data_IF_402917926954
#
_entry.id   IF_402917926954
#
_cell.length_a   1.000
_cell.length_b   1.000
_cell.length_c   1.000
_cell.angle_alpha   90.00
_cell.angle_beta   90.00
_cell.angle_gamma   90.00
#
_symmetry.space_group_name_H-M   'P 1'
#
loop_
_entity.id
_entity.type
_entity.pdbx_description
1 polymer ?
#
# COMPACT_ATOMS: atom_id res chain seq x y z
N UNK A 1 -30.32 30.10 -9.06
CA UNK A 1 -30.01 29.63 -10.57
C UNK A 1 -28.74 29.01 -10.78
N UNK A 2 -27.92 27.79 -10.35
CA UNK A 2 -26.67 27.01 -10.49
C UNK A 2 -26.59 26.63 -11.62
N UNK A 3 -26.06 26.64 -12.50
CA UNK A 3 -25.43 26.09 -13.75
C UNK A 3 -25.09 24.87 -13.68
N UNK A 4 -25.24 23.49 -13.46
CA UNK A 4 -24.97 22.45 -13.58
C UNK A 4 -24.00 22.28 -15.30
N UNK A 5 -22.89 21.96 -14.92
CA UNK A 5 -21.87 21.50 -15.76
C UNK A 5 -21.68 20.52 -15.86
N UNK A 6 -23.07 19.84 -17.18
CA UNK A 6 -22.77 18.11 -17.41
C UNK A 6 -21.56 17.77 -18.32
N UNK A 7 -20.59 16.88 -17.73
CA UNK A 7 -19.73 16.19 -18.84
C UNK A 7 -20.06 15.45 -20.00
N UNK A 8 -19.89 15.55 -20.82
CA UNK A 8 -20.32 14.37 -22.04
C UNK A 8 -19.53 13.33 -21.70
N UNK A 9 -20.55 12.05 -20.99
CA UNK A 9 -20.24 11.00 -21.48
C UNK A 9 -19.99 10.72 -22.84
N UNK A 10 -18.96 10.64 -23.27
CA UNK A 10 -18.62 10.16 -24.77
C UNK A 10 -18.81 8.72 -25.27
N UNK A 11 -19.45 8.33 -25.78
CA UNK A 11 -20.56 7.71 -26.64
C UNK A 11 -19.00 6.54 -26.98
N UNK A 12 -18.63 5.58 -26.30
CA UNK A 12 -17.75 4.91 -27.54
C UNK A 12 -18.23 4.34 -28.70
N UNK A 13 -17.56 4.90 -29.89
CA UNK A 13 -18.03 4.38 -31.08
C UNK A 13 -17.22 2.90 -31.27
N UNK A 14 -17.66 2.38 -32.17
CA UNK A 14 -16.74 1.07 -32.73
C UNK A 14 -16.28 1.08 -33.99
N UNK A 15 -14.78 1.14 -33.97
CA UNK A 15 -14.04 1.19 -34.83
C UNK A 15 -12.73 2.23 -35.17
N UNK A 16 -12.22 3.12 -33.93
CA UNK A 16 -10.89 4.03 -33.98
C UNK A 16 -10.06 2.33 -33.78
N UNK A 17 -9.16 2.54 -35.18
CA UNK A 17 -7.86 1.81 -34.72
C UNK A 17 -7.16 2.01 -33.91
N UNK A 18 -6.70 1.38 -32.85
CA UNK A 18 -6.08 2.06 -31.42
C UNK A 18 -4.65 2.06 -32.03
N UNK A 19 -4.06 3.60 -32.18
CA UNK A 19 -2.21 3.52 -32.51
C UNK A 19 -1.74 2.65 -30.68
N UNK A 20 -0.83 1.66 -31.42
CA UNK A 20 0.32 1.22 -30.50
C UNK A 20 1.54 2.04 -30.56
N UNK A 21 2.37 2.16 -29.69
CA UNK A 21 3.86 2.31 -29.42
C UNK A 21 4.44 1.38 -30.19
N UNK A 22 5.42 1.46 -31.32
CA UNK A 22 6.43 0.65 -31.85
C UNK A 22 7.21 -0.16 -30.36
N UNK A 23 7.69 -1.21 -30.40
CA UNK A 23 8.52 -1.87 -29.65
C UNK A 23 9.88 -1.17 -29.64
N UNK A 24 10.21 -0.77 -30.51
CA UNK A 24 11.58 0.04 -31.01
C UNK A 24 11.34 1.20 -30.20
N UNK A 25 10.35 2.22 -29.47
CA UNK A 25 9.97 3.56 -29.35
C UNK A 25 10.55 3.24 -28.28
N UNK A 26 10.53 2.17 -27.26
CA UNK A 26 10.55 2.03 -26.10
C UNK A 26 12.62 2.05 -25.70
N UNK A 27 13.05 1.22 -26.59
CA UNK A 27 13.94 0.82 -26.53
C UNK A 27 15.38 1.96 -27.32
N UNK A 28 14.47 2.79 -27.77
CA UNK A 28 15.24 3.93 -28.40
C UNK A 28 15.72 5.24 -27.23
N UNK A 29 14.76 4.97 -26.13
CA UNK A 29 14.81 5.81 -25.45
C UNK A 29 15.02 5.74 -23.82
N UNK A 30 15.14 4.09 -23.69
CA UNK A 30 15.23 3.38 -22.57
C UNK A 30 16.01 2.12 -22.76
N UNK A 31 17.29 2.23 -21.83
CA UNK A 31 18.04 0.53 -21.83
C UNK A 31 17.28 -0.16 -20.41
N UNK A 32 16.39 -1.15 -20.84
CA UNK A 32 15.91 -1.78 -19.95
C UNK A 32 17.20 -3.03 -19.11
N UNK A 33 17.59 -2.47 -17.99
CA UNK A 33 18.25 -3.54 -16.52
C UNK A 33 17.37 -5.07 -17.04
N UNK A 34 18.26 -5.66 -16.18
CA UNK A 34 17.77 -6.85 -15.48
C UNK A 34 16.46 -7.15 -14.61
N UNK A 35 15.80 -8.07 -14.60
CA UNK A 35 14.27 -8.28 -13.89
C UNK A 35 14.79 -8.11 -12.51
N UNK A 36 14.25 -6.90 -12.18
CA UNK A 36 14.75 -7.07 -10.18
C UNK A 36 13.83 -8.08 -9.31
N UNK A 37 12.67 -7.67 -9.90
CA UNK A 37 11.79 -8.56 -8.83
C UNK A 37 10.17 -8.88 -10.01
N UNK A 38 9.86 -9.82 -10.02
CA UNK A 38 8.48 -10.36 -10.42
C UNK A 38 7.16 -10.55 -9.66
N UNK A 39 6.42 -9.54 -10.07
CA UNK A 39 4.88 -9.20 -9.15
C UNK A 39 3.75 -10.51 -9.82
N UNK A 40 2.42 -10.22 -9.32
CA UNK A 40 1.93 -11.28 -10.18
C UNK A 40 1.43 -10.85 -11.11
N UNK A 41 1.62 -9.13 -11.74
CA UNK A 41 0.71 -8.83 -13.02
C UNK A 41 2.00 -8.27 -14.01
N UNK A 42 3.36 -8.31 -13.22
CA UNK A 42 3.85 -7.49 -14.23
C UNK A 42 5.75 -7.80 -13.51
N UNK A 43 6.22 -7.89 -14.18
CA UNK A 43 8.17 -7.87 -14.06
C UNK A 43 8.44 -6.24 -13.48
N UNK A 44 9.36 -6.01 -12.76
CA UNK A 44 10.20 -4.80 -12.96
C UNK A 44 11.88 -4.98 -13.35
N UNK A 45 11.56 -4.02 -13.83
CA UNK A 45 12.91 -3.33 -14.26
C UNK A 45 13.81 -2.11 -13.69
N UNK A 46 15.28 -2.62 -13.63
CA UNK A 46 15.47 -1.10 -13.73
C UNK A 46 15.86 -0.64 -14.73
N UNK A 47 15.48 0.69 -15.55
CA UNK A 47 15.50 1.39 -16.63
C UNK A 47 16.27 2.96 -16.83
N UNK A 48 16.97 3.09 -18.23
CA UNK A 48 17.99 4.26 -17.88
C UNK A 48 17.18 4.67 -18.85
N UNK A 49 17.07 6.06 -18.97
CA UNK A 49 16.95 7.00 -20.43
C UNK A 49 17.87 7.42 -21.07
N UNK A 50 18.59 6.90 -22.34
CA UNK A 50 19.49 6.80 -22.46
C UNK A 50 20.14 8.58 -22.60
N UNK A 51 19.46 9.89 -23.14
CA UNK A 51 19.30 10.72 -23.07
C UNK A 51 19.63 11.73 -21.93
N UNK A 52 19.00 11.49 -20.77
CA UNK A 52 19.23 12.70 -19.15
C UNK A 52 20.06 11.23 -18.58
N UNK A 53 20.35 10.05 -18.84
CA UNK A 53 20.99 9.18 -18.08
C UNK A 53 20.43 8.81 -16.86
N UNK A 54 19.35 9.16 -16.56
CA UNK A 54 18.96 9.24 -15.30
C UNK A 54 17.88 7.75 -14.70
N UNK A 55 18.06 7.43 -14.00
CA UNK A 55 17.72 5.99 -13.36
C UNK A 55 15.76 5.99 -13.31
N UNK A 56 15.10 5.14 -13.39
CA UNK A 56 13.65 4.95 -13.19
C UNK A 56 13.31 3.44 -13.22
N UNK A 57 12.45 2.95 -12.50
CA UNK A 57 11.61 1.89 -12.82
C UNK A 57 10.60 1.99 -13.42
N UNK A 58 10.56 0.59 -14.66
CA UNK A 58 9.70 0.11 -15.07
C UNK A 58 9.11 -1.46 -15.08
N UNK A 59 7.81 -0.75 -14.73
CA UNK A 59 6.81 -2.01 -14.42
C UNK A 59 6.48 -2.66 -16.12
N UNK A 60 6.43 -3.90 -16.41
CA UNK A 60 6.29 -4.35 -17.58
C UNK A 60 5.24 -5.70 -17.62
N UNK A 61 4.02 -5.04 -18.13
CA UNK A 61 3.00 -5.93 -18.25
C UNK A 61 2.40 -6.94 -19.24
N UNK A 62 2.51 -8.32 -19.33
CA UNK A 62 2.25 -9.24 -20.44
C UNK A 62 0.95 -9.15 -20.86
N UNK A 63 0.58 -8.56 -22.38
CA UNK A 63 -1.23 -8.33 -22.57
C UNK A 63 -1.59 -10.22 -22.74
N UNK A 64 -0.67 -10.63 -22.61
CA UNK A 64 -0.78 -12.70 -23.18
C UNK A 64 -1.11 -13.18 -21.56
N UNK A 65 -0.50 -12.34 -20.83
CA UNK A 65 -1.06 -13.41 -19.78
C UNK A 65 -2.43 -12.97 -18.77
N UNK A 66 -3.58 -12.47 -19.70
CA UNK A 66 -4.85 -12.40 -19.56
C UNK A 66 -5.77 -11.14 -19.32
N UNK A 67 -6.97 -11.18 -19.26
CA UNK A 67 -7.74 -10.38 -18.89
C UNK A 67 -7.77 -9.47 -17.52
N UNK A 68 -7.01 -10.25 -16.49
CA UNK A 68 -6.72 -10.00 -15.21
C UNK A 68 -5.55 -8.48 -15.42
N UNK A 69 -4.32 -8.70 -15.95
CA UNK A 69 -3.25 -8.39 -16.24
C UNK A 69 -3.83 -6.92 -17.12
N UNK A 70 -4.22 -6.95 -18.05
CA UNK A 70 -4.45 -5.63 -18.77
C UNK A 70 -5.25 -4.92 -18.30
N UNK A 71 -6.00 -5.92 -16.85
CA UNK A 71 -6.71 -4.34 -16.29
C UNK A 71 -6.08 -3.85 -14.79
N UNK A 72 -5.00 -4.34 -14.79
CA UNK A 72 -4.57 -3.93 -13.66
C UNK A 72 -3.20 -3.32 -14.45
N UNK A 73 -3.04 -3.10 -15.18
CA UNK A 73 -2.25 -2.34 -16.12
C UNK A 73 -2.89 -0.81 -16.76
N UNK A 74 -4.08 -0.81 -16.85
CA UNK A 74 -5.14 0.21 -17.31
C UNK A 74 -5.18 1.06 -16.46
N UNK A 75 -5.72 0.36 -15.12
CA UNK A 75 -5.95 0.72 -14.10
C UNK A 75 -4.91 1.96 -13.12
N UNK A 76 -3.65 1.11 -12.77
CA UNK A 76 -2.26 1.66 -12.48
C UNK A 76 -2.40 2.96 -13.25
N UNK A 77 -2.07 2.98 -14.57
CA UNK A 77 -1.74 4.04 -15.79
C UNK A 77 -2.88 5.37 -15.37
N UNK A 78 -4.35 4.79 -15.20
CA UNK A 78 -5.19 5.52 -14.82
C UNK A 78 -5.11 6.17 -14.14
N UNK A 79 -4.98 5.62 -12.65
CA UNK A 79 -4.85 6.20 -11.41
C UNK A 79 -3.69 7.34 -11.30
N UNK A 80 -2.17 6.67 -11.65
CA UNK A 80 -1.30 7.76 -12.03
C UNK A 80 -1.13 8.63 -12.41
N UNK A 81 -1.88 8.68 -13.69
CA UNK A 81 -1.91 10.18 -14.57
C UNK A 81 -2.44 10.73 -13.60
N UNK A 82 -3.18 10.77 -12.50
CA UNK A 82 -4.15 11.06 -12.05
C UNK A 82 -3.86 12.23 -10.78
N UNK A 83 -2.88 11.63 -10.33
CA UNK A 83 -2.04 11.66 -9.03
C UNK A 83 -0.66 12.73 -9.13
N UNK A 84 -0.78 13.45 -7.90
CA UNK A 84 0.96 14.08 -7.99
C UNK A 84 1.31 14.50 -6.86
N UNK A 85 1.98 13.94 -5.94
CA UNK A 85 2.30 14.28 -4.67
C UNK A 85 3.41 14.18 -4.29
N UNK A 86 4.15 14.44 -3.55
CA UNK A 86 5.28 14.17 -3.05
C UNK A 86 5.72 12.72 -2.53
N UNK A 87 5.00 12.59 -1.48
CA UNK A 87 5.21 10.87 -1.44
C UNK A 87 4.17 10.08 -2.20
N UNK A 88 3.83 10.15 -3.48
CA UNK A 88 3.50 9.18 -4.31
C UNK A 88 4.60 9.19 -5.28
N UNK A 89 5.03 7.72 -5.81
CA UNK A 89 6.19 7.60 -6.87
C UNK A 89 4.92 8.25 -8.13
N UNK A 90 5.96 8.91 -8.66
CA UNK A 90 5.20 9.75 -10.15
C UNK A 90 5.60 8.81 -11.57
N UNK A 91 4.86 8.92 -12.02
CA UNK A 91 4.50 8.13 -13.80
C UNK A 91 5.21 8.83 -14.43
N UNK A 92 6.17 8.56 -15.21
CA UNK A 92 7.17 9.29 -15.70
C UNK A 92 6.89 9.40 -17.13
N UNK A 93 6.73 7.92 -18.06
CA UNK A 93 6.14 7.69 -19.27
C UNK A 93 5.47 6.43 -19.12
N UNK A 94 4.93 6.22 -20.43
CA UNK A 94 3.86 5.18 -20.51
C UNK A 94 4.11 4.53 -22.30
N UNK A 95 4.57 3.45 -22.32
CA UNK A 95 3.84 2.63 -23.64
C UNK A 95 3.33 2.07 -23.46
N UNK A 96 2.08 1.94 -24.68
CA UNK A 96 1.48 0.85 -24.91
C UNK A 96 1.85 -0.45 -26.34
N UNK A 97 2.26 -1.28 -26.64
CA UNK A 97 2.18 -1.87 -28.14
C UNK A 97 1.18 -2.90 -27.84
N UNK A 98 1.76 -3.67 -28.95
CA UNK A 98 0.47 -4.51 -29.09
C UNK A 98 0.23 -5.53 -28.08
N UNK A 99 2.03 -6.27 -27.81
CA UNK A 99 1.53 -7.35 -26.43
C UNK A 99 1.91 -6.82 -25.36
N UNK A 100 2.85 -5.55 -24.69
CA UNK A 100 2.93 -4.95 -23.77
C UNK A 100 2.69 -3.66 -23.34
N UNK A 101 2.45 -3.42 -21.97
CA UNK A 101 2.77 -2.20 -21.29
C UNK A 101 3.79 -1.61 -20.63
N UNK A 102 4.17 -0.86 -20.90
CA UNK A 102 5.54 -0.61 -20.22
C UNK A 102 5.04 0.62 -19.52
N UNK A 103 5.15 0.58 -17.45
CA UNK A 103 5.09 2.09 -17.50
C UNK A 103 6.62 2.61 -16.76
N UNK A 104 7.01 3.89 -17.26
CA UNK A 104 8.33 4.17 -16.20
C UNK A 104 7.85 5.08 -15.01
N UNK A 105 8.07 4.93 -13.90
CA UNK A 105 7.72 5.37 -12.30
C UNK A 105 9.62 6.25 -12.34
N UNK A 106 9.56 7.06 -11.54
CA UNK A 106 10.43 7.62 -10.52
C UNK A 106 11.60 6.37 -9.33
N UNK A 107 12.53 6.50 -9.83
CA UNK A 107 12.92 5.36 -8.71
C UNK A 107 13.70 5.66 -7.25
N UNK A 108 12.99 4.92 -5.94
CA UNK A 108 12.74 4.58 -5.17
C UNK A 108 14.56 3.97 -5.08
N UNK A 109 15.38 4.39 -4.35
CA UNK A 109 16.59 2.86 -3.71
C UNK A 109 16.72 3.48 -2.57
N UNK A 110 15.86 3.89 -1.60
CA UNK A 110 15.84 3.54 0.05
C UNK A 110 15.20 2.23 0.10
N UNK A 111 15.27 1.61 1.51
CA UNK A 111 14.76 0.10 2.01
C UNK A 111 13.18 0.47 2.36
N UNK A 112 12.42 -0.50 2.66
CA UNK A 112 10.87 -0.57 2.90
C UNK A 112 10.70 0.06 4.41
N UNK A 113 10.09 0.43 4.75
CA UNK A 113 9.41 1.00 6.14
C UNK A 113 10.07 -0.52 6.82
N UNK A 114 9.58 -0.96 6.53
CA UNK A 114 9.62 -2.34 7.58
C UNK A 114 10.56 -3.13 7.47
N UNK A 115 11.75 -3.16 6.90
CA UNK A 115 13.10 -3.53 7.25
C UNK A 115 13.93 -2.72 8.57
N UNK A 116 13.58 -1.84 8.41
CA UNK A 116 13.43 -1.17 9.99
C UNK A 116 13.50 -1.70 11.12
N UNK A 117 12.20 -2.44 11.27
CA UNK A 117 11.77 -3.29 12.48
C UNK A 117 12.62 -4.15 12.62
N UNK A 118 12.96 -5.12 11.03
CA UNK A 118 14.02 -6.29 11.22
C UNK A 118 15.14 -6.36 12.08
N UNK A 119 15.90 -5.03 11.97
CA UNK A 119 17.23 -4.73 12.04
C UNK A 119 17.03 -3.95 13.95
N UNK A 120 16.06 -3.41 14.07
CA UNK A 120 15.68 -2.35 15.40
C UNK A 120 14.56 -3.01 16.41
N UNK A 121 13.54 -3.89 16.06
CA UNK A 121 12.51 -4.09 16.77
C UNK A 121 11.68 -3.06 16.18
N UNK A 122 11.57 -1.58 17.02
CA UNK A 122 10.60 -1.17 16.57
C UNK A 122 10.86 0.62 16.26
N UNK A 123 10.18 1.68 16.27
CA UNK A 123 10.40 3.03 15.73
C UNK A 123 9.83 3.34 16.94
N UNK A 124 10.93 4.82 17.33
CA UNK A 124 10.53 5.35 18.62
C UNK A 124 8.85 6.59 18.06
N UNK A 125 8.55 7.19 18.80
CA UNK A 125 7.32 7.58 18.72
C UNK A 125 7.37 8.82 17.56
N UNK A 126 8.43 9.20 17.84
CA UNK A 126 8.92 10.00 16.80
C UNK A 126 9.33 9.90 15.51
N UNK A 127 9.99 8.67 15.51
CA UNK A 127 10.35 8.60 14.07
C UNK A 127 8.55 7.39 13.52
N UNK A 128 7.77 7.17 14.15
CA UNK A 128 6.57 6.57 13.67
C UNK A 128 6.05 7.93 13.29
N UNK A 129 5.73 9.05 14.24
CA UNK A 129 5.33 9.95 13.18
C UNK A 129 5.71 10.25 12.25
N UNK A 130 6.81 10.94 12.06
CA UNK A 130 7.45 11.10 10.60
C UNK A 130 7.19 10.48 9.54
N UNK A 131 6.88 8.89 9.68
CA UNK A 131 6.76 8.28 8.61
C UNK A 131 4.70 8.22 8.45
N UNK A 132 4.00 8.25 9.51
CA UNK A 132 2.58 7.85 9.28
C UNK A 132 2.27 9.19 8.93
N UNK A 133 2.46 10.25 9.28
CA UNK A 133 2.29 11.76 9.03
C UNK A 133 2.34 12.19 7.13
N UNK A 134 3.44 11.79 6.78
CA UNK A 134 3.48 11.94 5.38
C UNK A 134 3.05 10.58 4.23
N UNK A 135 2.49 9.67 4.84
CA UNK A 135 1.59 8.20 4.25
C UNK A 135 0.32 8.56 4.69
N UNK A 136 -0.28 9.30 5.49
CA UNK A 136 -1.31 10.06 5.94
C UNK A 136 -2.15 11.39 5.12
N UNK A 137 -0.87 11.84 4.58
CA UNK A 137 -1.05 13.02 3.96
C UNK A 137 -0.86 12.60 2.28
N UNK A 138 -0.56 11.60 2.21
CA UNK A 138 -0.78 11.23 0.84
C UNK A 138 -1.90 10.14 0.50
N UNK A 139 -2.15 9.77 1.44
CA UNK A 139 -3.89 8.99 1.48
C UNK A 139 -4.88 10.45 1.83
N UNK A 140 -4.95 11.42 2.49
CA UNK A 140 -5.51 12.48 2.38
C UNK A 140 -5.61 12.73 1.01
N UNK A 141 -4.68 13.20 0.57
CA UNK A 141 -4.97 13.63 -1.30
C UNK A 141 -5.52 12.65 -1.95
N UNK A 142 -5.18 11.52 -1.66
CA UNK A 142 -5.59 10.63 -2.54
C UNK A 142 -7.21 10.62 -2.64
N UNK A 143 -7.52 10.76 -1.03
CA UNK A 143 -9.25 10.56 -0.98
C UNK A 143 -10.30 11.53 -1.21
N UNK A 144 -9.48 13.04 -1.68
CA UNK A 144 -9.59 13.99 -1.38
C UNK A 144 -9.89 14.21 -3.48
N UNK A 145 -9.33 13.25 -3.88
CA UNK A 145 -9.72 12.76 -5.59
C UNK A 145 -10.88 11.37 -5.53
N UNK A 146 -11.08 11.22 -4.77
CA UNK A 146 -12.16 9.60 -4.40
C UNK A 146 -11.37 8.27 -5.04
N UNK A 147 -9.70 8.82 -4.66
CA UNK A 147 -8.80 7.52 -5.15
C UNK A 147 -9.19 6.87 -3.53
N UNK A 148 -9.50 5.34 -3.71
CA UNK A 148 -9.10 4.23 -2.66
C UNK A 148 -7.55 3.67 -2.94
N UNK A 149 -6.49 3.54 -2.02
CA UNK A 149 -5.31 2.80 -2.24
C UNK A 149 -5.62 1.04 -2.54
N UNK A 150 -6.08 0.84 -1.59
CA UNK A 150 -6.84 -0.92 -1.11
C UNK A 150 -5.58 -1.46 -1.19
N UNK A 151 -4.19 -1.22 -1.01
CA UNK A 151 -3.12 -2.34 -0.83
C UNK A 151 -1.82 -1.42 -0.31
N UNK A 152 -2.21 -0.71 0.83
CA UNK A 152 -1.41 -0.57 2.11
C UNK A 152 -1.79 -2.20 2.56
N UNK A 153 -1.16 -2.78 2.73
CA UNK A 153 -1.82 -4.11 3.50
C UNK A 153 -0.37 -4.15 4.62
N UNK A 154 -1.19 -4.96 5.57
CA UNK A 154 0.03 -6.18 6.14
C UNK A 154 -0.16 -7.46 5.68
N UNK A 155 1.26 -7.85 5.26
CA UNK A 155 0.88 -8.94 5.08
C UNK A 155 0.07 -10.29 5.19
N UNK A 156 -0.17 -11.27 4.80
CA UNK A 156 -0.25 -12.75 4.99
C UNK A 156 1.05 -13.72 5.79
N UNK A 157 0.86 -13.49 6.82
CA UNK A 157 1.65 -14.65 6.90
C UNK A 157 1.63 -15.81 6.42
N UNK A 158 2.38 -16.21 5.35
CA UNK A 158 2.91 -17.48 5.13
C UNK A 158 3.61 -18.45 5.97
N UNK A 159 3.64 -18.58 7.12
CA UNK A 159 3.86 -19.42 8.19
C UNK A 159 5.25 -20.79 7.83
N UNK A 160 5.55 -20.71 6.74
CA UNK A 160 6.43 -21.66 6.55
C UNK A 160 7.78 -21.86 6.46
N UNK A 161 8.63 -20.81 5.96
CA UNK A 161 10.01 -20.65 6.13
C UNK A 161 11.10 -19.57 6.70
N UNK A 162 10.90 -19.73 7.86
CA UNK A 162 12.29 -19.17 8.35
C UNK A 162 12.59 -19.12 9.86
N UNK A 163 12.90 -21.05 10.10
CA UNK A 163 13.63 -21.81 10.94
C UNK A 163 15.01 -21.57 10.81
N UNK A 164 16.12 -20.66 11.45
CA UNK A 164 17.72 -20.90 11.13
C UNK A 164 18.72 -19.66 10.83
N UNK A 165 18.10 -18.41 12.21
CA UNK A 165 19.16 -17.36 12.57
C UNK A 165 18.91 -17.30 13.78
N UNK A 166 19.85 -17.79 15.02
CA UNK A 166 19.12 -17.25 16.33
C UNK A 166 19.56 -15.97 17.55
N UNK A 167 17.81 -15.48 16.74
CA UNK A 167 17.52 -14.11 17.24
C UNK A 167 15.78 -14.49 17.73
N UNK A 168 16.23 -14.72 19.42
CA UNK A 168 14.57 -15.12 19.35
C UNK A 168 13.89 -13.80 19.72
N UNK A 169 13.45 -12.79 18.50
CA UNK A 169 12.05 -12.33 18.30
C UNK A 169 10.90 -13.13 18.20
N UNK A 170 10.17 -13.39 19.33
CA UNK A 170 8.87 -14.28 19.76
C UNK A 170 7.73 -14.47 18.32
N UNK A 171 8.26 -15.76 17.87
CA UNK A 171 7.64 -16.53 16.18
C UNK A 171 6.60 -16.02 15.91
N UNK A 172 5.29 -15.49 16.28
CA UNK A 172 4.72 -15.51 15.61
C UNK A 172 4.62 -13.66 14.58
N UNK A 173 5.48 -12.79 15.38
CA UNK A 173 5.74 -11.06 14.72
C UNK A 173 6.73 -11.80 13.06
N UNK A 174 7.35 -12.35 13.28
CA UNK A 174 8.06 -12.46 12.04
C UNK A 174 7.80 -13.18 10.89
N UNK A 175 6.55 -13.62 10.90
CA UNK A 175 5.46 -14.27 9.47
C UNK A 175 5.07 -12.80 8.89
N UNK A 176 4.57 -12.14 9.75
CA UNK A 176 4.02 -11.01 9.58
C UNK A 176 4.83 -9.67 8.79
N UNK A 177 6.16 -9.70 8.86
CA UNK A 177 6.92 -8.30 8.35
C UNK A 177 6.93 -8.69 7.45
N UNK A 178 7.09 -9.80 6.72
CA UNK A 178 7.96 -9.78 5.23
C UNK A 178 7.38 -8.95 3.98
N UNK A 179 6.03 -8.59 4.75
CA UNK A 179 5.75 -7.83 3.16
C UNK A 179 4.71 -6.67 3.56
N UNK A 180 5.45 -5.83 3.65
CA UNK A 180 4.99 -4.10 3.57
C UNK A 180 5.80 -3.67 2.64
N UNK A 181 5.76 -4.13 1.08
CA UNK A 181 6.22 -4.03 0.08
C UNK A 181 5.80 -2.35 -0.61
N UNK A 182 4.91 -1.75 -0.24
CA UNK A 182 4.34 -0.04 -0.90
C UNK A 182 4.97 1.25 0.21
N UNK A 183 5.40 0.90 0.87
CA UNK A 183 5.89 2.09 1.75
C UNK A 183 7.86 2.20 1.90
N UNK A 184 8.29 2.95 1.03
CA UNK A 184 9.41 2.28 0.68
C UNK A 184 9.75 3.93 1.08
N UNK A 185 11.17 4.56 1.51
CA UNK A 185 12.24 5.38 1.18
C UNK A 185 12.24 6.07 0.27
N UNK A 186 12.54 6.86 -0.18
CA UNK A 186 12.38 7.35 -1.84
C UNK A 186 14.54 7.26 -1.81
N UNK A 187 15.22 7.41 -1.07
CA UNK A 187 16.78 7.42 -0.75
C UNK A 187 17.01 6.71 0.33
N UNK A 188 18.54 6.64 0.61
CA UNK A 188 19.14 6.06 1.68
C UNK A 188 19.49 6.61 2.51
N UNK A 189 19.20 8.42 2.52
CA UNK A 189 19.27 9.45 3.26
C UNK A 189 18.90 9.07 5.09
N UNK A 190 19.54 9.75 6.04
CA UNK A 190 18.45 9.51 7.23
C UNK A 190 17.25 10.47 7.38
N UNK A 191 17.24 11.36 6.39
CA UNK A 191 15.85 11.95 6.23
C UNK A 191 15.10 11.91 5.12
N UNK A 192 14.96 10.52 4.50
CA UNK A 192 14.63 10.45 3.51
C UNK A 192 13.03 10.25 3.29
N UNK A 193 12.54 11.22 2.63
CA UNK A 193 10.63 11.31 2.21
C UNK A 193 10.07 9.87 2.09
N UNK A 194 8.86 9.08 2.66
CA UNK A 194 8.33 8.20 2.63
C UNK A 194 7.69 8.17 1.06
N UNK A 195 7.31 7.23 -0.08
CA UNK A 195 6.76 7.51 -1.04
C UNK A 195 5.72 5.71 -0.81
N UNK A 196 4.49 6.39 -1.53
CA UNK A 196 4.04 4.65 -1.79
C UNK A 196 3.66 4.62 -2.61
N UNK A 197 4.04 3.05 -3.25
CA UNK A 197 4.38 2.59 -4.95
C UNK A 197 3.08 1.81 -4.41
N UNK A 198 2.70 1.04 -6.05
CA UNK A 198 2.00 -0.20 -6.36
C UNK A 198 0.49 0.39 -6.37
N UNK A 199 -0.21 1.11 -7.40
CA UNK A 199 -1.57 1.58 -7.33
C UNK A 199 -2.26 0.44 -8.38
N UNK A 200 -2.11 -0.96 -8.79
CA UNK A 200 -2.88 -1.59 -9.69
C UNK A 200 -4.13 -2.30 -8.94
N UNK A 201 -4.37 -1.95 -7.56
CA UNK A 201 -5.46 -2.48 -6.55
C UNK A 201 -6.68 -1.24 -6.83
N UNK A 202 -5.70 0.39 -6.78
CA UNK A 202 -6.22 1.38 -6.64
C UNK A 202 -7.41 1.52 -7.26
N UNK A 203 -8.28 2.13 -6.69
CA UNK A 203 -9.88 2.42 -7.34
C UNK A 203 -10.67 4.03 -7.06
N UNK A 204 -10.92 4.60 -8.17
CA UNK A 204 -11.67 5.57 -7.86
C UNK A 204 -13.17 5.08 -7.69
N UNK A 205 -13.66 6.17 -6.12
CA UNK A 205 -14.92 5.74 -5.91
C UNK A 205 -15.72 6.30 -6.05
N UNK A 206 -16.52 5.64 -7.45
CA UNK A 206 -17.94 6.19 -7.89
C UNK A 206 -18.98 5.42 -7.06
N UNK A 207 -19.75 5.53 -5.58
CA UNK A 207 -20.15 4.86 -5.12
C UNK A 207 -19.47 3.90 -4.16
N UNK A 208 -19.91 3.23 -3.30
CA UNK A 208 -19.23 1.99 -2.30
C UNK A 208 -18.63 1.00 -3.41
N UNK A 209 -17.65 0.65 -2.91
CA UNK A 209 -16.88 -0.35 -3.82
C UNK A 209 -17.28 -1.79 -3.10
N UNK A 210 -17.64 -2.95 -4.50
CA UNK A 210 -18.33 -4.01 -4.14
C UNK A 210 -17.08 -5.42 -4.53
N UNK A 211 -16.17 -4.59 -5.49
CA UNK A 211 -15.51 -5.65 -5.54
C UNK A 211 -14.40 -6.48 -4.34
N UNK A 212 -14.11 -7.34 -4.03
CA UNK A 212 -13.41 -8.06 -2.83
C UNK A 212 -12.01 -7.05 -3.11
N UNK A 213 -11.63 -6.58 -2.68
CA UNK A 213 -9.81 -6.69 -2.45
C UNK A 213 -9.07 -6.78 -1.27
N UNK A 214 -7.65 -7.30 -1.27
CA UNK A 214 -6.86 -8.08 -0.28
C UNK A 214 -6.89 -10.12 -0.66
N UNK A 215 -6.07 -10.09 0.39
CA UNK A 215 -5.92 -11.60 0.83
C UNK A 215 -7.19 -12.52 0.47
N UNK A 216 -7.18 -13.46 0.14
CA UNK A 216 -7.97 -14.42 0.26
C UNK A 216 -8.54 -14.56 1.85
N UNK A 217 -8.02 -14.42 3.22
CA UNK A 217 -8.20 -14.28 4.24
C UNK A 217 -8.87 -13.08 4.93
N UNK A 218 -8.72 -11.71 4.09
CA UNK A 218 -9.45 -10.70 4.78
C UNK A 218 -10.87 -10.76 3.92
N UNK A 219 -10.74 -11.25 2.58
CA UNK A 219 -11.93 -11.46 1.68
C UNK A 219 -13.36 -11.62 2.22
N UNK A 220 -13.23 -12.58 3.39
CA UNK A 220 -14.69 -13.06 3.49
C UNK A 220 -15.44 -11.80 4.99
N UNK A 221 -14.53 -10.99 5.42
CA UNK A 221 -14.67 -9.92 6.60
C UNK A 221 -15.54 -8.95 5.97
N UNK A 222 -14.12 -8.39 4.37
CA UNK A 222 -14.56 -7.37 3.67
C UNK A 222 -15.67 -7.66 2.35
N UNK A 223 -15.60 -8.95 2.31
CA UNK A 223 -16.30 -9.54 0.96
C UNK A 223 -17.92 -9.00 1.03
N UNK A 224 -18.57 -9.01 1.92
CA UNK A 224 -19.83 -8.90 2.23
C UNK A 224 -20.32 -7.40 2.65
N UNK A 225 -19.69 -6.26 3.08
CA UNK A 225 -19.86 -5.59 3.35
C UNK A 225 -19.13 -4.49 2.03
N UNK A 226 -20.08 -3.21 1.65
CA UNK A 226 -19.71 -2.42 1.18
C UNK A 226 -18.44 -1.03 1.98
N UNK A 227 -17.32 -1.17 0.91
CA UNK A 227 -16.28 -0.50 1.79
C UNK A 227 -15.51 0.97 0.48
N UNK A 228 -14.92 1.79 1.49
CA UNK A 228 -14.46 2.78 0.63
C UNK A 228 -13.13 3.03 1.58
N UNK A 229 -12.68 4.55 1.14
CA UNK A 229 -12.03 5.36 1.69
C UNK A 229 -11.39 4.72 3.15
N UNK A 230 -12.29 4.48 3.97
CA UNK A 230 -12.36 4.09 5.35
C UNK A 230 -11.02 2.80 5.67
N UNK A 231 -11.19 2.31 4.55
CA UNK A 231 -10.35 0.89 4.64
C UNK A 231 -8.86 1.31 4.67
N UNK A 232 -8.11 2.67 3.87
CA UNK A 232 -7.28 2.74 3.86
C UNK A 232 -6.67 3.43 5.30
N UNK A 233 -7.31 3.87 6.02
CA UNK A 233 -7.39 4.79 7.44
C UNK A 233 -7.26 3.13 8.41
N UNK A 234 -7.88 2.34 8.00
CA UNK A 234 -7.49 0.95 9.36
C UNK A 234 -5.94 0.48 8.86
N UNK A 235 -6.15 0.27 7.94
CA UNK A 235 -4.83 -0.11 7.43
C UNK A 235 -3.50 0.68 7.74
N UNK A 236 -3.50 2.14 7.62
CA UNK A 236 -2.86 3.05 8.68
C UNK A 236 -2.96 2.49 10.14
N UNK A 237 -4.08 2.62 10.52
CA UNK A 237 -3.86 2.02 12.03
C UNK A 237 -3.34 0.93 12.18
N UNK A 238 -3.26 -0.34 11.66
CA UNK A 238 -2.48 -1.39 12.21
C UNK A 238 -1.03 -1.33 11.35
N UNK A 239 -0.19 -0.21 10.51
CA UNK A 239 0.70 0.12 10.39
C UNK A 239 1.51 1.05 11.42
N UNK A 240 0.92 1.62 11.69
CA UNK A 240 1.43 2.31 13.53
C UNK A 240 1.40 1.88 14.35
N UNK A 241 0.28 0.70 14.48
CA UNK A 241 0.37 0.06 15.50
C UNK A 241 2.04 -1.30 15.20
N UNK A 242 1.55 -1.60 14.61
CA UNK A 242 3.48 -2.29 14.03
C UNK A 242 4.58 -1.77 14.39
N UNK A 243 4.64 -0.45 13.72
CA UNK A 243 5.59 0.58 13.93
C UNK A 243 6.24 1.06 15.25
N UNK A 244 5.54 1.13 16.39
CA UNK A 244 4.65 1.33 18.00
C UNK A 244 5.93 -0.01 18.29
N UNK A 245 4.64 -0.85 18.24
CA UNK A 245 5.08 -2.03 19.28
C UNK A 245 6.24 -3.34 18.63
N UNK A 246 6.88 -2.98 17.45
CA UNK A 246 7.46 -3.79 16.56
C UNK A 246 6.27 -5.13 16.66
N UNK A 247 5.18 -5.27 17.00
CA UNK A 247 4.37 -6.53 17.15
C UNK A 247 2.55 -6.33 16.13
N UNK A 248 2.13 -7.33 15.30
CA UNK A 248 0.61 -7.22 14.97
C UNK A 248 0.03 -7.20 16.45
N UNK A 249 -1.17 -6.32 15.63
CA UNK A 249 -2.40 -6.04 16.81
C UNK A 249 -3.34 -7.50 16.76
N UNK A 250 -3.34 -8.09 16.03
CA UNK A 250 -4.30 -9.69 15.79
C UNK A 250 -3.09 -10.98 15.61
N UNK A 251 -3.12 -11.69 16.22
CA UNK A 251 -2.56 -12.61 16.22
C UNK A 251 -3.57 -13.71 17.00
N UNK A 252 -3.25 -14.82 16.88
CA UNK A 252 -3.53 -16.39 17.15
C UNK A 252 -2.89 -17.07 18.02
N UNK A 253 -3.28 -17.71 19.60
CA UNK A 253 -2.64 -17.92 20.38
C UNK A 253 -2.71 -19.84 20.50
N UNK A 254 -3.26 -20.03 19.76
CA UNK A 254 -3.12 -21.45 19.34
C UNK A 254 -2.33 -22.16 18.96
N UNK A 255 -1.80 -23.37 19.03
CA UNK A 255 -1.04 -24.24 18.98
C UNK A 255 -1.09 -24.51 17.76
N UNK A 256 0.44 -24.62 16.92
CA UNK A 256 0.83 -25.01 15.16
C UNK A 256 -0.07 -25.90 14.88
N UNK A 257 -0.67 -26.57 15.22
CA UNK A 257 -1.63 -28.32 14.80
C UNK A 257 -3.14 -27.93 14.29
N UNK A 258 -3.77 -26.65 14.71
CA UNK A 258 -4.82 -26.57 14.05
C UNK A 258 -4.83 -25.26 13.33
N UNK A 259 -4.67 -25.53 11.74
CA UNK A 259 -4.95 -24.84 11.08
C UNK A 259 -5.51 -24.32 10.51
N UNK A 260 -6.74 -25.26 10.14
CA UNK A 260 -8.33 -24.46 9.99
C UNK A 260 -9.26 -23.42 10.81
N UNK A 261 -8.86 -24.06 12.20
CA UNK A 261 -9.34 -22.95 12.79
C UNK A 261 -8.61 -21.92 13.23
N UNK A 262 -7.32 -21.48 13.25
CA UNK A 262 -6.05 -20.52 12.91
C UNK A 262 -6.65 -19.43 12.86
N UNK A 263 -6.92 -19.52 11.07
CA UNK A 263 -7.60 -18.01 10.36
C UNK A 263 -9.08 -18.06 10.45
N UNK A 264 -9.79 -18.61 11.28
CA UNK A 264 -10.80 -18.54 11.58
C UNK A 264 -11.06 -16.91 12.90
N UNK A 265 -10.40 -17.96 14.10
CA UNK A 265 -10.58 -17.29 15.14
C UNK A 265 -9.75 -15.68 14.99
N UNK A 266 -8.70 -15.50 14.19
CA UNK A 266 -7.63 -14.42 13.74
C UNK A 266 -8.87 -13.29 12.83
N UNK A 267 -9.74 -14.21 12.18
CA UNK A 267 -11.02 -13.45 11.47
C UNK A 267 -11.81 -12.35 12.40
N UNK A 268 -11.98 -13.56 13.63
CA UNK A 268 -13.10 -13.27 14.41
C UNK A 268 -12.51 -11.93 15.15
N UNK A 269 -11.06 -11.84 15.66
CA UNK A 269 -10.74 -11.00 16.07
C UNK A 269 -10.70 -9.68 15.56
N UNK A 270 -10.63 -9.63 14.38
CA UNK A 270 -10.21 -8.45 12.96
C UNK A 270 -11.55 -7.66 13.18
N UNK A 271 -13.22 -8.63 13.02
CA UNK A 271 -13.94 -8.21 13.05
C UNK A 271 -14.60 -7.95 14.69
N UNK A 272 -14.04 -7.99 15.65
CA UNK A 272 -14.46 -7.44 16.79
C UNK A 272 -13.95 -6.29 17.27
N UNK A 273 -12.47 -6.02 16.58
CA UNK A 273 -11.49 -5.16 16.75
C UNK A 273 -11.07 -5.66 18.40
N UNK A 274 -10.62 -6.48 18.55
CA UNK A 274 -10.27 -7.38 19.33
C UNK A 274 -8.85 -7.78 19.45
N UNK A 275 -8.41 -6.35 19.70
CA UNK A 275 -6.67 -6.07 20.02
C UNK A 275 -6.30 -5.28 21.56
N UNK A 276 -5.22 -5.32 22.23
CA UNK A 276 -4.75 -5.00 23.15
C UNK A 276 -3.28 -4.41 23.03
N UNK A 277 -2.98 -3.34 24.07
CA UNK A 277 -2.23 -3.15 24.66
C UNK A 277 -0.96 -3.48 25.34
N UNK A 278 -0.59 -4.64 24.57
CA UNK A 278 -0.08 -5.27 25.53
C UNK A 278 1.21 -4.40 26.31
N UNK A 279 1.66 -5.46 27.35
CA UNK A 279 2.42 -5.19 28.13
C UNK A 279 3.82 -6.15 27.71
N UNK A 280 4.98 -5.75 27.66
CA UNK A 280 5.99 -4.23 28.11
C UNK A 280 6.06 -3.40 26.35
N UNK A 281 5.39 -4.29 25.57
CA UNK A 281 5.49 -3.58 24.32
C UNK A 281 5.44 -1.93 24.14
N UNK A 282 3.70 -1.50 25.09
CA UNK A 282 3.27 -0.24 24.95
C UNK A 282 3.09 0.23 26.15
N UNK A 283 3.90 -0.64 27.34
CA UNK A 283 4.30 0.80 28.67
C UNK A 283 5.05 2.33 28.45
N UNK A 284 5.64 2.39 27.71
CA UNK A 284 6.17 3.51 27.64
C UNK A 284 6.23 4.38 26.24
N UNK A 285 4.43 3.92 25.44
CA UNK A 285 3.86 4.68 24.17
C UNK A 285 2.76 5.25 24.85
N UNK A 286 2.69 6.56 24.32
CA UNK A 286 1.83 7.89 24.87
C UNK A 286 0.09 7.43 24.95
N UNK A 287 -0.26 7.74 25.76
CA UNK A 287 -1.89 7.46 25.48
C UNK A 287 -2.36 8.04 24.29
N UNK A 288 -2.34 9.52 23.69
CA UNK A 288 -2.34 9.67 22.60
C UNK A 288 -2.24 9.36 21.35
N UNK A 289 -1.03 8.50 21.40
CA UNK A 289 -0.50 7.50 20.16
C UNK A 289 -1.23 6.47 20.15
N UNK A 290 -1.88 5.78 21.57
CA UNK A 290 -3.32 5.00 21.60
C UNK A 290 -4.36 5.09 21.58
N UNK A 291 -4.37 6.16 21.28
CA UNK A 291 -5.71 7.17 20.93
C UNK A 291 -5.96 7.13 19.32
N UNK A 292 -4.77 7.66 18.73
CA UNK A 292 -5.05 7.81 17.19
C UNK A 292 -5.07 6.57 17.02
N UNK A 293 -4.23 5.27 16.93
CA UNK A 293 -3.98 4.11 16.36
C UNK A 293 -5.82 3.52 17.16
N UNK A 294 -6.19 3.49 18.15
CA UNK A 294 -7.62 2.91 18.15
C UNK A 294 -8.73 3.52 17.12
N UNK A 295 -8.57 4.64 17.29
CA UNK A 295 -9.54 5.85 16.18
C UNK A 295 -9.43 5.39 14.82
N UNK A 296 -8.04 4.98 14.36
CA UNK A 296 -7.89 4.58 13.10
C UNK A 296 -8.78 3.27 12.62
N UNK A 297 -8.52 2.41 14.05
CA UNK A 297 -8.77 1.10 13.96
C UNK A 297 -9.71 0.75 14.67
N UNK A 298 -10.68 1.83 14.37
CA UNK A 298 -12.40 1.65 14.78
C UNK A 298 -13.02 0.63 13.84
N UNK A 299 -13.83 -0.17 14.51
CA UNK A 299 -14.43 -1.37 13.36
C UNK A 299 -15.52 -0.61 12.76
N UNK A 300 -15.98 0.34 13.30
CA UNK A 300 -17.54 1.18 12.56
C UNK A 300 -16.84 2.08 10.93
N UNK A 301 -16.67 1.71 10.37
CA UNK A 301 -16.59 2.46 9.52
C UNK A 301 -16.73 3.99 9.26
N UNK A 302 -18.01 4.80 10.05
CA UNK A 302 -18.40 5.94 9.80
C UNK A 302 -18.01 6.31 11.31
N UNK A 303 -17.36 5.61 12.45
CA UNK A 303 -17.38 6.34 13.51
C UNK A 303 -15.66 6.38 13.25
N UNK A 304 -14.74 5.41 12.42
CA UNK A 304 -13.44 5.56 11.96
C UNK A 304 -12.63 7.23 11.86
N UNK A 305 -11.55 7.56 12.41
CA UNK A 305 -11.07 8.77 11.75
C UNK A 305 -11.00 8.81 10.16
N UNK A 306 -11.61 9.77 9.30
CA UNK A 306 -10.86 10.03 8.15
C UNK A 306 -9.42 10.65 7.94
N UNK A 307 -8.68 10.24 6.90
CA UNK A 307 -6.98 10.71 6.85
C UNK A 307 -6.72 11.92 7.36
N UNK A 308 -7.84 12.70 6.51
CA UNK A 308 -7.84 14.39 7.08
C UNK A 308 -8.17 14.68 8.64
N UNK A 309 -8.81 14.11 8.95
CA UNK A 309 -9.13 13.80 10.84
C UNK A 309 -8.06 13.39 11.37
N UNK A 310 -6.83 12.38 10.63
CA UNK A 310 -5.89 12.10 11.58
C UNK A 310 -4.80 12.70 11.21
N UNK A 311 -4.51 13.48 10.39
CA UNK A 311 -3.58 14.51 10.36
C UNK A 311 -3.25 15.54 11.46
N UNK A 312 -4.39 15.72 11.90
CA UNK A 312 -4.95 17.11 13.23
C UNK A 312 -5.04 16.30 14.55
N UNK A 313 -4.32 14.83 14.73
CA UNK A 313 -4.54 14.57 15.98
C UNK A 313 -3.52 14.88 16.88
N UNK A 314 -4.02 15.18 18.02
CA UNK A 314 -3.16 16.12 18.85
C UNK A 314 -1.71 14.91 19.21
N UNK A 315 -1.32 13.76 19.00
CA UNK A 315 -0.30 13.18 19.13
C UNK A 315 0.88 13.84 18.03
N UNK A 316 0.42 14.15 17.03
CA UNK A 316 1.77 14.93 16.11
C UNK A 316 2.28 15.83 17.30
N UNK A 317 0.92 16.96 18.06
CA UNK A 317 1.53 18.19 18.60
C UNK A 317 2.97 17.69 20.01
N UNK A 318 2.05 16.49 20.07
CA UNK A 318 2.95 15.81 21.61
C UNK A 318 3.88 15.30 21.62
N UNK A 319 4.17 14.76 20.22
CA UNK A 319 5.50 14.05 19.83
C UNK A 319 6.41 15.42 19.17
N UNK A 320 6.29 16.41 18.81
CA UNK A 320 7.04 17.82 18.33
C UNK A 320 7.20 18.52 19.65
N UNK A 321 6.81 18.45 20.84
CA UNK A 321 7.10 19.35 22.09
C UNK A 321 8.09 19.13 22.69
#
# INVERSE_FOLDING_TARGET
MCAGVAMPFGCLTFGEKKDYNNPSEVTDKYDLGQIVKSEEFCEIFRAKDKNTLKMYTCKKFLKKDGRKVRKAAKNEILILKMVKHPNILQLVDVYETRKEYYLFLELATGREVFDWILDQGYYSERDTSNVIRQVMEAVAYLHSLRIVHRNLKVPDAGLSQVVGSGVALHAPAFGMLLFLENLVYYNRLKNSKIVISDFHLAKLENGLIKEPCGTPEYLEVVGRQRYGRPVDCWALGVIMYILLSGNPPFYDETDDDDYENHDKNLFRKILAGDYEFDSPYWDDISDSAKSLVSRLMEVDQHQRLTAQEAINHEWYSDVDS
#
